data_IF_690913585253
#
_entry.id   IF_690913585253
#
_cell.length_a   1.000
_cell.length_b   1.000
_cell.length_c   1.000
_cell.angle_alpha   90.00
_cell.angle_beta   90.00
_cell.angle_gamma   90.00
#
_symmetry.space_group_name_H-M   'P 1'
#
loop_
_entity.id
_entity.type
_entity.pdbx_description
1 polymer ?
#
# COMPACT_ATOMS: atom_id res chain seq x y z
N UNK A 1 -47.82 31.69 -29.59
CA UNK A 1 -49.23 32.96 -29.21
C UNK A 1 -49.78 31.98 -27.75
N UNK A 2 -49.11 32.56 -26.89
CA UNK A 2 -49.75 33.59 -25.67
C UNK A 2 -51.30 32.86 -25.17
N UNK A 3 -50.95 32.68 -24.11
CA UNK A 3 -51.33 33.29 -22.23
C UNK A 3 -50.15 33.50 -21.12
N UNK A 4 -50.18 35.04 -20.66
CA UNK A 4 -49.50 35.02 -19.86
C UNK A 4 -50.13 35.72 -18.80
N UNK A 5 -50.01 35.71 -17.43
CA UNK A 5 -50.02 36.06 -16.08
C UNK A 5 -50.57 35.66 -14.90
N UNK A 6 -49.85 35.78 -13.89
CA UNK A 6 -49.16 36.51 -12.64
C UNK A 6 -50.75 36.54 -11.74
N UNK A 7 -50.49 36.13 -10.53
CA UNK A 7 -49.98 37.14 -9.67
C UNK A 7 -49.77 36.16 -8.14
N UNK A 8 -48.77 36.56 -7.35
CA UNK A 8 -48.27 37.18 -6.33
C UNK A 8 -49.24 37.33 -5.12
N UNK A 9 -48.31 37.30 -4.41
CA UNK A 9 -48.47 37.59 -2.34
C UNK A 9 -47.85 37.19 -1.80
N UNK A 10 -46.22 36.81 -1.31
CA UNK A 10 -45.71 38.08 -0.53
C UNK A 10 -46.61 37.64 1.50
N UNK A 11 -45.90 37.41 1.88
CA UNK A 11 -45.84 38.03 3.55
C UNK A 11 -44.06 37.82 3.72
N UNK A 12 -43.63 38.89 4.91
CA UNK A 12 -42.42 39.61 4.95
C UNK A 12 -42.30 39.91 5.93
N UNK A 13 -41.25 39.59 6.94
CA UNK A 13 -40.95 39.91 8.45
C UNK A 13 -39.83 39.02 9.08
N UNK A 14 -38.68 39.61 9.19
CA UNK A 14 -37.88 40.63 10.37
C UNK A 14 -36.95 39.48 11.21
N UNK A 15 -36.18 39.26 11.28
CA UNK A 15 -35.38 40.10 11.58
C UNK A 15 -34.72 39.61 13.25
N UNK A 16 -33.62 38.92 13.80
CA UNK A 16 -32.66 39.26 14.65
C UNK A 16 -31.40 37.98 14.79
N UNK A 17 -30.49 38.46 14.90
CA UNK A 17 -28.93 38.06 15.04
C UNK A 17 -28.89 37.30 15.66
N UNK A 18 -27.64 36.45 16.04
CA UNK A 18 -26.78 36.30 17.42
C UNK A 18 -27.58 34.65 17.65
N UNK A 19 -26.43 33.56 17.89
CA UNK A 19 -25.06 33.49 17.77
C UNK A 19 -24.41 32.37 16.89
N UNK A 20 -23.18 32.94 16.21
CA UNK A 20 -22.79 31.91 15.50
C UNK A 20 -21.19 31.36 16.96
N UNK A 21 -21.85 30.02 16.95
CA UNK A 21 -20.67 29.10 17.52
C UNK A 21 -19.63 27.89 16.49
N UNK A 22 -18.78 28.90 16.79
CA UNK A 22 -17.26 28.59 16.73
C UNK A 22 -16.81 26.86 16.14
N UNK A 23 -17.15 26.30 14.97
CA UNK A 23 -16.77 24.90 15.43
C UNK A 23 -15.34 25.45 14.01
N UNK A 24 -14.30 25.71 13.76
CA UNK A 24 -13.09 25.59 13.91
C UNK A 24 -12.47 24.05 13.47
N UNK A 25 -13.04 23.57 12.06
CA UNK A 25 -11.94 22.20 11.84
C UNK A 25 -12.15 22.30 9.69
N UNK A 26 -10.80 22.35 10.24
CA UNK A 26 -10.07 21.52 8.64
C UNK A 26 -9.63 22.73 8.06
N UNK A 27 -9.01 23.95 8.15
CA UNK A 27 -8.53 25.15 7.06
C UNK A 27 -7.53 24.36 6.40
N UNK A 28 -6.47 23.19 7.12
CA UNK A 28 -5.48 22.68 6.39
C UNK A 28 -5.55 21.38 5.21
N UNK A 29 -6.95 21.03 5.29
CA UNK A 29 -7.54 20.50 4.01
C UNK A 29 -8.08 20.90 2.93
N UNK A 30 -8.72 21.97 3.13
CA UNK A 30 -9.13 23.25 2.16
C UNK A 30 -7.95 23.60 1.21
N UNK A 31 -6.87 23.65 1.78
CA UNK A 31 -5.57 24.48 1.02
C UNK A 31 -4.62 23.54 0.47
N UNK A 32 -5.20 22.17 0.56
CA UNK A 32 -4.34 21.31 -0.31
C UNK A 32 -5.18 21.11 -1.38
N UNK A 33 -6.26 20.66 -1.36
CA UNK A 33 -7.16 20.20 -2.42
C UNK A 33 -7.08 21.30 -3.65
N UNK A 34 -6.96 22.46 -2.93
CA UNK A 34 -6.90 23.55 -3.73
C UNK A 34 -5.05 23.67 -4.24
N UNK A 35 -4.22 23.45 -3.11
CA UNK A 35 -3.01 23.12 -3.87
C UNK A 35 -2.65 21.69 -5.07
N UNK A 36 -3.55 20.80 -5.29
CA UNK A 36 -3.33 20.13 -5.73
C UNK A 36 -4.24 20.47 -7.48
N UNK A 37 -5.27 21.10 -7.59
CA UNK A 37 -5.78 21.46 -8.65
C UNK A 37 -4.89 22.41 -8.87
N UNK A 38 -4.95 23.21 -8.36
CA UNK A 38 -3.88 24.32 -9.36
C UNK A 38 -2.43 24.31 -9.90
N UNK A 39 -1.89 23.06 -9.63
CA UNK A 39 -0.88 22.25 -9.45
C UNK A 39 -1.34 21.72 -11.17
N UNK A 40 -2.77 20.64 -10.90
CA UNK A 40 -3.33 20.39 -12.26
C UNK A 40 -3.24 20.96 -13.38
N UNK A 41 -3.55 22.22 -13.39
CA UNK A 41 -4.41 23.37 -14.00
C UNK A 41 -2.66 24.29 -14.23
N UNK A 42 -1.54 23.64 -14.03
CA UNK A 42 -0.02 24.12 -14.26
C UNK A 42 0.70 23.50 -15.63
N UNK A 43 0.24 22.15 -15.71
CA UNK A 43 0.60 21.22 -16.28
C UNK A 43 0.02 21.22 -18.16
N UNK A 44 0.40 22.66 -18.85
CA UNK A 44 0.26 22.25 -20.14
C UNK A 44 2.01 22.80 -20.50
N UNK A 45 2.37 21.14 -20.86
CA UNK A 45 3.45 20.57 -21.68
C UNK A 45 4.75 21.32 -21.12
N UNK A 46 5.38 20.55 -20.23
CA UNK A 46 6.89 20.73 -20.05
C UNK A 46 7.13 19.05 -20.85
N UNK A 47 9.04 19.05 -20.79
CA UNK A 47 9.51 18.31 -21.69
C UNK A 47 9.38 16.90 -20.79
N UNK A 48 9.70 15.84 -22.03
CA UNK A 48 9.49 14.32 -21.31
C UNK A 48 11.01 14.30 -20.98
N UNK A 49 11.48 13.29 -19.46
CA UNK A 49 12.86 12.72 -19.49
C UNK A 49 13.17 11.46 -20.54
N UNK A 50 14.34 11.80 -21.40
CA UNK A 50 14.72 10.71 -21.97
C UNK A 50 14.62 9.57 -21.54
N UNK A 51 13.83 8.63 -21.87
CA UNK A 51 13.21 7.66 -22.16
C UNK A 51 14.65 6.06 -21.67
N UNK A 52 14.71 5.37 -20.65
CA UNK A 52 16.01 4.39 -20.88
C UNK A 52 14.79 3.16 -20.11
N UNK A 53 15.48 2.34 -20.63
CA UNK A 53 14.97 0.74 -20.22
C UNK A 53 15.26 0.38 -18.89
N UNK A 54 16.12 0.97 -18.58
CA UNK A 54 16.64 0.29 -17.26
C UNK A 54 15.31 -0.03 -16.45
N UNK A 55 14.75 0.57 -15.99
CA UNK A 55 13.98 0.73 -14.88
C UNK A 55 12.75 -0.22 -15.67
N UNK A 56 12.68 -0.91 -16.20
CA UNK A 56 11.56 -1.48 -17.19
C UNK A 56 11.42 -3.28 -16.67
N UNK A 57 11.41 -3.32 -15.32
CA UNK A 57 11.63 -4.41 -14.25
C UNK A 57 10.18 -5.35 -15.14
N UNK A 58 10.10 -6.74 -14.94
CA UNK A 58 8.71 -7.27 -14.21
C UNK A 58 8.85 -7.65 -12.88
N UNK A 59 8.18 -8.39 -12.67
CA UNK A 59 7.54 -8.63 -11.43
C UNK A 59 8.93 -9.19 -10.26
N UNK A 60 9.63 -8.09 -9.16
CA UNK A 60 11.07 -8.50 -8.47
C UNK A 60 10.46 -8.36 -7.15
N UNK A 61 10.89 -9.36 -6.28
CA UNK A 61 10.69 -9.20 -4.66
C UNK A 61 11.29 -8.41 -4.62
N UNK A 62 10.12 -7.66 -3.64
CA UNK A 62 10.12 -6.72 -2.73
C UNK A 62 11.32 -6.48 -1.78
N UNK A 63 12.13 -7.77 -1.13
CA UNK A 63 13.49 -7.61 -0.29
C UNK A 63 14.60 -6.88 -1.33
N UNK A 64 14.64 -7.47 -2.20
CA UNK A 64 15.34 -7.28 -3.30
C UNK A 64 15.50 -5.53 -3.48
N UNK A 65 14.35 -5.44 -4.27
CA UNK A 65 13.69 -4.18 -4.29
C UNK A 65 14.02 -3.16 -3.19
N UNK A 66 13.50 -3.71 -2.08
CA UNK A 66 14.27 -2.60 -0.98
C UNK A 66 15.38 -2.49 -0.74
N UNK A 67 16.28 -3.26 -0.79
CA UNK A 67 17.82 -3.32 -0.69
C UNK A 67 18.38 -2.63 -1.80
N UNK A 68 18.00 -2.64 -2.77
CA UNK A 68 18.79 -2.27 -4.42
C UNK A 68 17.84 -1.50 -4.91
N UNK A 69 17.32 -0.42 -4.25
CA UNK A 69 15.62 0.35 -4.73
C UNK A 69 16.54 1.37 -6.10
N UNK A 70 17.75 1.86 -6.25
CA UNK A 70 18.09 2.36 -7.13
C UNK A 70 18.52 1.81 -8.13
N UNK A 71 18.02 0.90 -8.37
CA UNK A 71 18.44 -0.32 -9.50
C UNK A 71 17.18 -0.61 -10.20
N UNK A 72 15.65 -0.98 -9.41
CA UNK A 72 14.55 -0.81 -10.05
C UNK A 72 13.90 0.11 -10.17
N UNK A 73 14.00 1.28 -9.38
CA UNK A 73 12.97 2.14 -9.28
C UNK A 73 13.70 3.76 -9.35
N UNK A 74 12.99 4.15 -10.80
CA UNK A 74 13.41 5.38 -11.10
C UNK A 74 13.80 6.54 -9.82
N UNK A 75 14.63 7.86 -10.14
CA UNK A 75 14.52 8.61 -9.15
C UNK A 75 14.10 9.41 -8.55
N UNK A 76 12.55 9.71 -9.40
CA UNK A 76 11.58 10.65 -9.12
C UNK A 76 10.75 10.17 -8.14
N UNK A 77 10.66 8.75 -7.81
CA UNK A 77 9.86 7.79 -7.09
C UNK A 77 10.20 7.46 -5.53
N UNK A 78 11.82 7.24 -5.92
CA UNK A 78 12.28 6.67 -4.91
C UNK A 78 12.21 7.06 -3.14
N UNK A 79 12.29 8.33 -3.14
CA UNK A 79 11.85 9.37 -2.10
C UNK A 79 10.16 9.03 -0.96
N UNK A 80 9.44 8.74 -2.10
CA UNK A 80 8.25 7.93 -1.24
C UNK A 80 8.13 6.75 -1.48
N UNK A 81 8.84 5.87 -2.23
CA UNK A 81 8.54 4.53 -1.67
C UNK A 81 9.38 4.50 -0.81
N UNK A 82 10.44 5.03 0.12
CA UNK A 82 11.65 5.21 0.96
C UNK A 82 10.62 5.17 2.31
N UNK A 83 9.70 6.49 1.85
CA UNK A 83 8.44 7.11 2.88
C UNK A 83 7.90 6.01 3.14
N UNK A 84 7.06 5.21 2.23
CA UNK A 84 6.12 3.94 2.46
C UNK A 84 6.70 2.76 3.24
N UNK A 85 8.25 2.32 3.04
CA UNK A 85 8.75 1.34 3.47
C UNK A 85 8.90 1.81 5.17
N UNK A 86 9.57 2.74 5.94
CA UNK A 86 9.42 3.61 7.17
C UNK A 86 8.46 3.30 7.81
N UNK A 87 7.40 3.01 7.00
CA UNK A 87 6.15 2.93 7.73
C UNK A 87 5.21 1.32 7.53
N UNK A 88 6.41 0.52 7.12
CA UNK A 88 6.15 -0.91 6.75
C UNK A 88 4.78 -1.13 5.76
N UNK A 89 4.92 -0.60 4.84
CA UNK A 89 3.88 -0.41 3.43
C UNK A 89 4.80 -0.99 2.34
N UNK A 90 4.33 -2.18 1.54
CA UNK A 90 5.28 -2.66 0.72
C UNK A 90 4.89 -1.98 -0.48
N UNK A 91 5.61 -1.77 -1.59
CA UNK A 91 4.86 -1.57 -2.80
C UNK A 91 5.24 -2.08 -4.00
N UNK A 92 4.41 -2.87 -4.73
CA UNK A 92 4.17 -3.38 -5.69
C UNK A 92 4.61 -3.35 -7.52
N UNK A 93 4.39 -1.68 -7.26
CA UNK A 93 5.10 -1.40 -8.58
C UNK A 93 5.26 0.08 -8.83
N UNK A 94 5.91 0.89 -9.15
CA UNK A 94 6.36 2.45 -9.79
C UNK A 94 6.49 2.70 -11.29
N UNK A 95 6.35 3.91 -11.25
CA UNK A 95 6.15 4.75 -12.67
C UNK A 95 7.69 3.57 -13.44
N UNK A 96 7.58 4.28 -14.69
CA UNK A 96 9.02 4.24 -15.55
C UNK A 96 8.85 5.13 -16.75
N UNK A 97 10.04 5.28 -16.96
CA UNK A 97 9.81 6.57 -18.19
C UNK A 97 8.93 6.12 -19.46
N UNK A 98 8.80 4.21 -19.56
CA UNK A 98 8.11 4.15 -20.60
C UNK A 98 6.73 4.29 -20.38
N UNK A 99 6.01 3.74 -19.51
CA UNK A 99 4.76 3.47 -19.43
C UNK A 99 3.82 4.45 -19.28
N UNK A 100 4.03 5.32 -18.67
CA UNK A 100 3.02 6.77 -17.92
C UNK A 100 3.97 7.70 -18.28
N UNK A 101 2.73 8.82 -18.38
CA UNK A 101 3.54 10.15 -18.29
C UNK A 101 3.31 10.84 -16.89
N UNK A 102 2.75 10.25 -15.84
CA UNK A 102 2.41 10.27 -14.75
C UNK A 102 3.47 9.28 -13.41
N UNK A 103 3.58 10.03 -12.42
CA UNK A 103 4.40 9.11 -11.31
C UNK A 103 3.09 8.40 -10.62
N UNK A 104 3.46 6.99 -10.40
CA UNK A 104 2.70 6.16 -9.66
C UNK A 104 3.42 5.40 -8.30
N UNK A 105 2.71 4.87 -7.86
CA UNK A 105 3.34 3.68 -7.02
C UNK A 105 2.32 2.90 -6.08
N UNK A 106 1.94 2.12 -6.97
CA UNK A 106 1.05 0.78 -6.60
C UNK A 106 1.59 0.23 -5.40
N UNK A 107 0.31 -0.27 -4.39
CA UNK A 107 0.65 -1.09 -2.99
C UNK A 107 0.38 -2.51 -3.49
N UNK A 108 0.98 -3.29 -2.59
CA UNK A 108 0.81 -4.97 -2.73
C UNK A 108 -0.75 -5.12 -2.59
N UNK A 109 -1.31 -6.32 -3.10
CA UNK A 109 -2.56 -6.41 -2.58
C UNK A 109 -2.88 -7.25 -1.72
N UNK A 110 -4.43 -6.17 -1.05
CA UNK A 110 -4.41 -6.26 0.37
C UNK A 110 -3.12 -5.90 1.67
N UNK A 111 -1.99 -5.12 1.06
CA UNK A 111 -1.20 -4.60 1.94
C UNK A 111 -1.12 -3.62 2.98
N UNK A 112 -2.55 -3.09 2.90
CA UNK A 112 -2.67 -2.01 4.16
C UNK A 112 -3.61 -2.16 5.16
N UNK A 113 -3.47 -1.64 6.18
CA UNK A 113 -3.84 -1.73 7.20
C UNK A 113 -5.47 -1.51 6.91
N UNK A 114 -6.49 -1.21 7.89
CA UNK A 114 -7.53 -0.96 7.86
C UNK A 114 -7.40 1.24 8.14
N UNK A 115 -6.79 1.44 8.72
CA UNK A 115 -6.31 2.90 9.26
C UNK A 115 -6.02 3.54 7.62
N UNK A 116 -5.07 3.04 7.34
CA UNK A 116 -4.38 2.99 5.93
C UNK A 116 -5.72 3.14 4.95
N UNK A 117 -5.97 1.84 4.79
CA UNK A 117 -6.98 1.92 3.81
C UNK A 117 -8.38 3.26 3.99
N UNK A 118 -8.85 3.10 5.44
CA UNK A 118 -9.15 4.72 5.58
C UNK A 118 -8.95 5.77 4.85
N UNK A 119 -7.50 5.71 4.70
CA UNK A 119 -7.01 7.31 4.19
C UNK A 119 -7.06 7.46 2.68
N UNK A 120 -6.96 5.95 2.10
CA UNK A 120 -7.22 6.02 0.45
C UNK A 120 -8.81 6.92 0.30
N UNK A 121 -9.59 6.17 0.96
CA UNK A 121 -11.24 6.17 1.09
C UNK A 121 -11.18 7.64 1.14
N UNK A 122 -10.78 8.44 2.38
CA UNK A 122 -11.44 9.86 2.53
C UNK A 122 -10.44 10.63 1.60
N UNK A 123 -9.70 10.18 0.40
CA UNK A 123 -8.64 10.73 0.11
C UNK A 123 -8.80 10.50 -1.51
N UNK A 124 -10.13 9.73 -1.74
CA UNK A 124 -9.80 9.25 -3.27
C UNK A 124 -10.16 10.45 -4.06
N UNK A 125 -9.44 10.27 -5.38
CA UNK A 125 -9.49 11.52 -6.49
C UNK A 125 -8.11 12.75 -6.51
N UNK A 126 -7.99 12.54 -5.02
CA UNK A 126 -6.97 13.44 -4.69
C UNK A 126 -5.56 13.12 -4.90
N UNK A 127 -4.97 12.26 -5.34
CA UNK A 127 -4.00 11.48 -5.80
C UNK A 127 -3.77 10.19 -5.17
N UNK A 128 -5.00 9.52 -4.51
CA UNK A 128 -5.06 8.58 -4.21
C UNK A 128 -6.36 8.12 -5.14
N UNK A 129 -5.87 6.56 -5.08
CA UNK A 129 -6.84 5.48 -5.90
C UNK A 129 -7.07 4.22 -5.06
N UNK A 130 -8.49 4.19 -4.58
CA UNK A 130 -8.80 3.20 -3.81
C UNK A 130 -9.37 1.88 -4.71
N UNK A 131 -7.96 1.24 -5.83
CA UNK A 131 -8.41 0.31 -6.81
C UNK A 131 -8.81 -1.27 -5.35
N UNK A 132 -9.43 -2.06 -6.43
CA UNK A 132 -9.65 -3.17 -5.19
C UNK A 132 -8.32 -4.29 -5.20
N UNK A 133 -8.17 -4.13 -5.90
CA UNK A 133 -6.55 -4.68 -6.20
C UNK A 133 -5.35 -4.04 -6.00
N UNK A 134 -5.11 -3.18 -6.42
CA UNK A 134 -3.55 -2.38 -5.80
C UNK A 134 -4.21 -1.38 -5.52
N UNK A 135 -4.13 -0.63 -4.39
CA UNK A 135 -4.48 0.91 -4.49
C UNK A 135 -3.00 1.82 -4.12
N UNK A 136 -3.55 2.68 -5.18
CA UNK A 136 -2.13 3.26 -5.62
C UNK A 136 -2.31 4.96 -5.41
N UNK A 137 -1.14 5.67 -5.51
CA UNK A 137 -1.09 6.81 -5.19
C UNK A 137 -0.45 7.56 -6.80
N UNK A 138 -0.80 8.55 -7.33
CA UNK A 138 -0.55 9.01 -8.74
C UNK A 138 -0.72 10.46 -8.61
N UNK A 139 0.57 11.12 -9.14
CA UNK A 139 1.00 12.28 -9.42
C UNK A 139 1.13 12.41 -11.36
N UNK A 140 0.46 14.08 -11.53
CA UNK A 140 0.47 14.44 -12.90
C UNK A 140 2.33 14.45 -13.39
N UNK A 141 2.49 14.41 -14.52
CA UNK A 141 3.66 14.50 -14.87
C UNK A 141 4.90 13.44 -14.15
N UNK A 142 5.95 13.86 -14.72
CA UNK A 142 7.19 13.34 -14.11
C UNK A 142 8.56 13.90 -13.61
N UNK A 143 8.00 15.36 -12.78
CA UNK A 143 9.43 16.50 -12.44
C UNK A 143 9.56 15.90 -11.15
N UNK A 144 10.62 17.39 -10.62
CA UNK A 144 10.94 17.79 -9.01
C UNK A 144 10.05 17.79 -8.19
N UNK A 145 8.66 18.63 -8.80
CA UNK A 145 7.64 18.75 -8.04
C UNK A 145 6.83 17.39 -7.78
N UNK A 146 6.35 16.89 -9.03
CA UNK A 146 5.26 15.56 -8.92
C UNK A 146 6.39 14.34 -7.92
N UNK A 147 7.47 14.65 -7.77
CA UNK A 147 8.09 13.78 -6.93
C UNK A 147 7.76 14.34 -5.38
N UNK A 148 8.44 15.74 -5.48
CA UNK A 148 7.57 15.60 -3.77
C UNK A 148 6.21 15.72 -3.32
N UNK A 149 5.55 15.99 -4.38
CA UNK A 149 3.58 16.02 -4.27
C UNK A 149 3.67 14.09 -3.92
N UNK A 150 4.18 13.51 -4.66
CA UNK A 150 3.76 12.20 -4.03
C UNK A 150 4.73 11.59 -3.05
N UNK A 151 5.77 12.36 -2.51
CA UNK A 151 6.46 12.07 -1.42
C UNK A 151 5.36 12.30 -0.50
N UNK A 152 4.44 13.39 -0.68
CA UNK A 152 3.84 14.16 0.90
C UNK A 152 2.43 13.60 0.96
N UNK A 153 1.68 12.85 -0.43
CA UNK A 153 1.00 11.49 -0.20
C UNK A 153 1.40 10.36 0.67
N UNK A 154 2.84 9.63 0.14
CA UNK A 154 3.03 8.81 1.12
C UNK A 154 3.12 9.29 2.64
N UNK A 155 3.57 10.10 3.02
CA UNK A 155 3.78 10.49 4.28
C UNK A 155 2.13 10.71 5.05
N UNK A 156 1.03 11.11 3.98
CA UNK A 156 -0.17 10.87 5.06
C UNK A 156 -0.27 9.66 5.93
N UNK A 157 0.44 8.44 5.05
CA UNK A 157 -0.44 7.36 5.43
C UNK A 157 0.69 6.91 6.90
N UNK A 158 0.21 6.06 8.22
CA UNK A 158 0.85 5.89 9.01
C UNK A 158 1.45 4.46 9.16
N UNK A 159 2.24 4.59 10.15
CA UNK A 159 3.04 3.17 10.25
C UNK A 159 2.44 1.91 10.72
N UNK A 160 2.34 0.90 10.59
CA UNK A 160 1.29 -0.48 10.55
C UNK A 160 2.21 -1.28 10.62
N UNK A 161 2.01 -2.48 11.34
CA UNK A 161 2.26 -3.99 11.34
C UNK A 161 2.46 -4.59 9.86
N UNK A 162 3.18 -5.43 9.82
CA UNK A 162 3.41 -6.40 8.63
C UNK A 162 2.14 -6.82 8.32
N UNK A 163 1.70 -6.86 7.25
CA UNK A 163 0.01 -7.11 5.97
C UNK A 163 0.86 -8.37 5.23
N UNK A 164 -0.24 -9.21 4.68
CA UNK A 164 -0.04 -10.35 3.94
C UNK A 164 0.56 -11.62 4.68
N UNK A 165 0.92 -12.52 3.49
CA UNK A 165 1.62 -13.42 4.03
C UNK A 165 2.97 -13.54 4.18
N UNK A 166 3.53 -12.54 4.78
CA UNK A 166 4.98 -12.19 5.33
C UNK A 166 5.40 -13.29 6.68
N UNK A 167 4.26 -13.65 7.31
CA UNK A 167 4.08 -14.11 8.10
C UNK A 167 2.90 -15.52 8.65
N UNK A 168 3.07 -16.54 9.44
CA UNK A 168 2.37 -17.14 9.37
C UNK A 168 2.59 -18.32 11.05
N UNK A 169 1.08 -18.72 11.30
CA UNK A 169 1.19 -19.82 12.59
C UNK A 169 2.18 -20.60 12.50
N UNK A 170 2.46 -20.98 14.07
CA UNK A 170 3.74 -21.85 13.47
C UNK A 170 2.99 -23.35 13.52
N UNK A 171 1.67 -23.39 13.65
CA UNK A 171 1.10 -24.54 12.68
C UNK A 171 1.07 -24.67 11.55
N UNK A 172 0.83 -23.53 10.78
CA UNK A 172 0.60 -23.65 9.28
C UNK A 172 2.57 -23.69 8.86
N UNK A 173 3.37 -22.85 9.52
CA UNK A 173 4.66 -23.09 9.30
C UNK A 173 4.94 -24.99 9.23
N UNK A 174 4.46 -25.32 10.48
CA UNK A 174 4.82 -26.95 10.43
C UNK A 174 4.25 -27.97 9.95
N UNK A 175 3.46 -27.36 9.22
CA UNK A 175 2.31 -28.26 8.20
C UNK A 175 2.97 -27.87 6.90
N UNK A 176 3.58 -26.87 6.43
CA UNK A 176 4.31 -27.05 5.11
C UNK A 176 5.56 -27.57 5.30
N UNK A 177 6.00 -27.59 6.39
CA UNK A 177 7.41 -27.82 6.05
C UNK A 177 7.27 -29.35 6.37
N UNK A 178 6.26 -30.18 6.43
CA UNK A 178 5.98 -31.41 6.49
C UNK A 178 5.71 -31.98 5.39
N UNK A 179 5.29 -31.03 4.15
CA UNK A 179 4.51 -31.62 2.76
C UNK A 179 6.00 -31.46 2.19
N UNK A 180 7.06 -30.81 2.73
CA UNK A 180 8.79 -30.26 2.33
C UNK A 180 8.04 -30.13 -0.01
N UNK A 181 9.15 -30.04 -0.37
CA UNK A 181 9.90 -29.34 -1.66
C UNK A 181 9.44 -30.16 -2.88
N UNK A 182 8.53 -31.22 -2.29
CA UNK A 182 8.15 -32.46 -3.33
C UNK A 182 7.13 -31.54 -4.27
N UNK A 183 7.36 -32.40 -5.96
CA UNK A 183 6.51 -31.63 -6.83
C UNK A 183 5.14 -31.95 -6.22
N UNK A 184 4.40 -31.41 -6.55
CA UNK A 184 2.69 -31.53 -6.56
C UNK A 184 2.37 -32.35 -7.63
N UNK A 185 2.33 -33.93 -6.78
CA UNK A 185 1.20 -34.31 -8.08
C UNK A 185 0.19 -33.71 -8.34
N UNK A 186 0.21 -33.28 -10.18
CA UNK A 186 -0.95 -32.62 -10.59
C UNK A 186 -1.95 -34.33 -11.04
N UNK A 187 -2.93 -34.35 -10.05
CA UNK A 187 -4.21 -34.98 -10.44
C UNK A 187 -5.03 -33.91 -11.58
N UNK A 188 -5.54 -34.71 -13.17
CA UNK A 188 -6.69 -34.20 -13.41
C UNK A 188 -8.12 -34.27 -13.24
N UNK A 189 -8.82 -33.99 -13.02
CA UNK A 189 -10.03 -35.16 -12.86
C UNK A 189 -10.66 -34.64 -14.16
N UNK A 190 -11.90 -35.46 -14.24
CA UNK A 190 -12.60 -35.94 -15.17
C UNK A 190 -12.83 -34.61 -16.29
N UNK A 191 -12.81 -33.40 -15.76
CA UNK A 191 -12.97 -32.07 -16.65
C UNK A 191 -11.57 -31.24 -16.69
N UNK A 192 -10.70 -31.78 -16.56
CA UNK A 192 -9.39 -31.00 -16.90
C UNK A 192 -9.04 -30.23 -15.69
N UNK A 193 -9.60 -30.30 -14.76
CA UNK A 193 -9.13 -29.19 -13.42
C UNK A 193 -7.92 -29.89 -13.20
N UNK A 194 -6.96 -29.34 -12.18
CA UNK A 194 -5.45 -29.98 -11.58
C UNK A 194 -5.95 -29.48 -10.35
N UNK A 195 -6.30 -31.00 -9.93
CA UNK A 195 -6.36 -31.02 -8.41
C UNK A 195 -4.60 -31.20 -7.71
N UNK A 196 -4.06 -30.01 -6.61
CA UNK A 196 -3.02 -29.92 -6.34
C UNK A 196 -3.23 -31.04 -5.07
N UNK A 197 -2.42 -32.00 -5.29
CA UNK A 197 -2.14 -32.61 -4.00
C UNK A 197 -0.82 -32.71 -3.08
N UNK A 198 -0.68 -31.86 -1.82
CA UNK A 198 0.28 -32.33 -0.92
C UNK A 198 0.68 -33.36 -0.61
N UNK A 199 1.73 -34.79 -0.94
CA UNK A 199 2.05 -35.19 -0.38
C UNK A 199 3.52 -35.28 0.38
N UNK A 200 2.81 -35.60 1.93
CA UNK A 200 3.53 -35.24 2.95
C UNK A 200 4.95 -35.66 2.94
N UNK A 201 6.16 -35.23 2.86
CA UNK A 201 7.82 -35.85 3.00
C UNK A 201 7.54 -36.76 4.20
N UNK A 202 8.12 -38.07 4.06
CA UNK A 202 7.54 -39.34 5.30
C UNK A 202 8.70 -38.75 5.88
N UNK A 203 9.94 -38.19 5.97
CA UNK A 203 11.02 -37.68 6.87
C UNK A 203 10.56 -36.90 7.71
N UNK A 204 9.68 -36.36 7.14
CA UNK A 204 9.36 -34.82 7.97
C UNK A 204 7.96 -35.03 8.80
N UNK A 205 7.20 -36.13 8.56
CA UNK A 205 5.60 -36.29 9.38
C UNK A 205 5.64 -35.91 10.78
N UNK A 206 6.89 -36.39 11.27
CA UNK A 206 7.06 -36.61 12.56
C UNK A 206 7.83 -35.49 13.12
N UNK A 207 8.12 -34.69 12.30
CA UNK A 207 8.67 -33.12 12.68
C UNK A 207 8.23 -32.51 13.97
N UNK A 208 9.23 -31.78 14.86
CA UNK A 208 8.35 -31.18 15.49
C UNK A 208 8.45 -29.27 15.05
N UNK A 209 7.79 -28.44 15.70
CA UNK A 209 8.17 -26.90 15.50
C UNK A 209 9.72 -26.44 15.63
N UNK A 210 10.31 -26.99 17.03
CA UNK A 210 11.91 -27.10 16.84
C UNK A 210 12.47 -27.26 15.93
N UNK A 211 12.04 -28.53 15.09
CA UNK A 211 13.17 -29.17 13.96
C UNK A 211 12.71 -28.09 12.68
N UNK A 212 11.62 -28.00 12.66
CA UNK A 212 11.45 -27.04 11.45
C UNK A 212 12.28 -25.51 11.14
N UNK A 213 11.70 -25.21 12.66
CA UNK A 213 12.24 -23.97 12.61
C UNK A 213 13.93 -23.77 12.53
N UNK A 214 15.17 -24.94 13.11
CA UNK A 214 16.52 -25.38 12.84
C UNK A 214 16.89 -25.58 11.69
N UNK A 215 16.09 -26.52 11.06
CA UNK A 215 16.67 -26.80 9.32
C UNK A 215 16.41 -26.15 8.48
N UNK A 216 15.31 -24.84 8.40
CA UNK A 216 14.67 -23.89 8.11
C UNK A 216 15.74 -22.39 7.97
N UNK A 217 16.43 -22.25 9.13
CA UNK A 217 17.42 -20.77 9.42
C UNK A 217 16.20 -20.38 10.52
N UNK A 218 14.49 -20.81 10.40
CA UNK A 218 14.07 -19.61 11.09
C UNK A 218 13.89 -19.60 12.78
N UNK A 219 14.90 -20.14 13.44
CA UNK A 219 14.75 -20.04 15.07
C UNK A 219 14.43 -18.75 15.39
N UNK A 220 15.55 -17.79 14.86
CA UNK A 220 15.38 -16.29 14.90
C UNK A 220 14.29 -15.50 14.75
N UNK A 221 13.43 -15.75 13.79
CA UNK A 221 12.38 -15.33 13.45
C UNK A 221 10.99 -16.18 13.91
N UNK A 222 11.04 -17.14 14.48
CA UNK A 222 9.91 -17.15 15.54
C UNK A 222 9.52 -16.48 16.96
N UNK A 223 8.49 -16.04 17.13
CA UNK A 223 8.16 -14.93 18.32
C UNK A 223 6.94 -15.65 19.10
N UNK A 224 7.60 -16.58 19.49
CA UNK A 224 6.40 -17.40 20.61
C UNK A 224 5.51 -16.94 21.14
N UNK A 225 5.21 -15.49 21.70
CA UNK A 225 4.30 -14.38 22.10
C UNK A 225 3.12 -14.65 21.55
N UNK A 226 3.39 -14.13 20.04
CA UNK A 226 2.15 -13.73 19.14
C UNK A 226 1.77 -14.79 18.12
N UNK A 227 2.49 -16.31 18.63
CA UNK A 227 2.67 -17.62 17.69
C UNK A 227 2.84 -17.12 15.99
N UNK A 228 4.15 -15.91 15.53
CA UNK A 228 4.38 -15.90 14.33
C UNK A 228 5.90 -16.22 14.08
N UNK A 229 5.75 -17.01 13.13
CA UNK A 229 6.83 -17.20 12.16
C UNK A 229 7.23 -16.49 11.11
N UNK A 230 8.30 -15.39 10.91
CA UNK A 230 7.87 -14.38 9.59
C UNK A 230 8.99 -15.04 8.89
N UNK A 231 8.72 -14.41 7.72
CA UNK A 231 9.21 -15.20 6.43
C UNK A 231 10.51 -14.61 6.40
N UNK A 232 11.05 -13.28 6.62
CA UNK A 232 12.67 -13.01 7.06
C UNK A 232 12.66 -11.61 7.58
N UNK A 233 14.14 -11.36 8.38
CA UNK A 233 14.44 -10.71 9.29
C UNK A 233 14.08 -9.46 9.09
N UNK A 234 13.76 -8.99 7.48
CA UNK A 234 13.55 -7.39 7.46
C UNK A 234 11.80 -7.30 8.02
N UNK A 235 10.99 -8.43 7.76
CA UNK A 235 9.75 -8.81 8.11
C UNK A 235 9.40 -8.33 9.94
N UNK A 236 10.23 -9.31 10.45
CA UNK A 236 10.25 -9.09 12.00
C UNK A 236 10.91 -7.55 12.56
N UNK A 237 11.90 -6.95 11.72
CA UNK A 237 11.91 -5.62 12.42
C UNK A 237 11.03 -4.60 11.91
N UNK A 238 10.45 -4.47 10.88
CA UNK A 238 9.24 -3.85 10.46
C UNK A 238 8.28 -4.06 11.75
N UNK A 239 7.75 -5.16 11.90
CA UNK A 239 7.12 -5.95 13.41
C UNK A 239 7.54 -4.84 14.16
N UNK A 240 8.64 -5.07 14.56
CA UNK A 240 9.25 -4.42 16.11
C UNK A 240 9.18 -2.98 15.65
N UNK A 241 9.67 -2.30 15.10
CA UNK A 241 9.31 -0.78 15.01
C UNK A 241 7.75 -0.51 14.75
N UNK A 242 6.49 -1.02 14.45
CA UNK A 242 5.74 -1.07 14.49
C UNK A 242 4.90 -0.87 15.97
N UNK A 243 5.23 -1.96 16.58
CA UNK A 243 5.45 -2.09 17.99
C UNK A 243 6.07 -0.61 19.02
N UNK A 244 7.50 -0.43 18.68
CA UNK A 244 7.95 0.72 18.85
C UNK A 244 7.23 2.07 19.24
N UNK A 245 6.55 1.81 18.05
CA UNK A 245 5.50 3.09 17.44
C UNK A 245 4.62 3.22 17.98
N UNK A 246 3.66 2.22 18.69
CA UNK A 246 2.54 1.78 19.31
C UNK A 246 2.60 2.44 20.48
N UNK A 247 3.84 1.77 21.49
CA UNK A 247 4.40 2.01 22.64
C UNK A 247 4.85 3.43 22.97
N UNK A 248 5.06 4.14 21.91
CA UNK A 248 5.46 5.50 21.93
C UNK A 248 4.19 6.74 22.05
N UNK A 249 3.17 6.33 21.25
CA UNK A 249 1.98 6.97 21.19
C UNK A 249 1.04 6.52 22.26
N UNK A 250 1.26 5.95 23.70
CA UNK A 250 0.64 5.11 24.55
C UNK A 250 1.08 5.63 25.66
N UNK A 251 2.32 6.15 25.70
CA UNK A 251 2.93 6.62 27.00
C UNK A 251 2.93 8.69 26.64
#
# INVERSE_FOLDING_TARGET
>A
MSERLNNYNNYRTDSTNDELEDSQTDSVNDEWGKTIQDFQNSFKQKERPESTSQYEYQEVDVEEVIKNPEEYIIPECLEACKTLWSKNIETAMCANYHDSTDLFIELVDDGLSDENKKIFIENEGKGFINSFKRPLMQVPGQTSESAAALKTLASKLKIQDIKNNRFQSSEKFLEEYKYGDMPVEYTLDEHGIAHIGGQYNPERVNATLQDALLQTGKTNLYVPSEDRVYESQMFLDWHNRYLEAKDKETN
#
